data_IF_363368096028
#
_entry.id   IF_363368096028
#
_cell.length_a   1.000
_cell.length_b   1.000
_cell.length_c   1.000
_cell.angle_alpha   90.00
_cell.angle_beta   90.00
_cell.angle_gamma   90.00
#
_symmetry.space_group_name_H-M   'P 1'
#
loop_
_entity.id
_entity.type
_entity.pdbx_description
1 polymer ?
#
# COMPACT_ATOMS: atom_id res chain seq x y z
N UNK A 1 -0.42 -7.03 -7.34
CA UNK A 1 0.58 -7.48 -6.45
C UNK A 1 2.18 -7.57 -7.08
N UNK A 2 3.31 -7.13 -6.83
CA UNK A 2 4.60 -7.44 -7.41
C UNK A 2 4.76 -9.11 -7.72
N UNK A 3 4.95 -9.24 -9.14
CA UNK A 3 5.28 -10.69 -9.60
C UNK A 3 6.80 -11.69 -8.92
N UNK A 4 6.19 -12.20 -8.41
CA UNK A 4 7.53 -13.14 -7.77
C UNK A 4 8.29 -12.48 -6.74
N UNK A 5 7.48 -11.75 -5.76
CA UNK A 5 7.97 -10.95 -4.81
C UNK A 5 6.81 -11.27 -3.68
N UNK A 6 7.52 -11.93 -2.60
CA UNK A 6 6.40 -12.62 -1.03
C UNK A 6 6.09 -11.59 -0.53
N UNK A 7 4.43 -11.08 -1.02
CA UNK A 7 3.92 -9.78 -0.26
C UNK A 7 3.24 -10.59 0.86
N UNK A 8 2.75 -10.14 1.80
CA UNK A 8 1.52 -9.53 2.71
C UNK A 8 0.54 -8.29 2.86
N UNK A 9 -0.45 -8.86 2.98
CA UNK A 9 -1.16 -7.19 2.99
C UNK A 9 -2.41 -7.53 3.86
N UNK A 10 -2.74 -6.50 4.84
CA UNK A 10 -3.37 -6.20 6.18
C UNK A 10 -3.96 -5.04 5.64
N UNK A 11 -5.55 -4.96 5.73
CA UNK A 11 -6.60 -3.86 5.85
C UNK A 11 -7.35 -3.80 7.31
N UNK A 12 -7.14 -2.74 7.75
CA UNK A 12 -8.53 -2.24 8.42
C UNK A 12 -9.49 -1.43 9.06
N UNK A 13 -10.59 -1.75 9.24
CA UNK A 13 -11.36 -0.35 9.33
C UNK A 13 -10.67 0.56 10.50
N UNK A 14 -10.38 1.81 10.13
CA UNK A 14 -10.46 3.39 10.95
C UNK A 14 -10.98 3.76 11.66
N UNK A 15 -12.53 4.04 11.19
CA UNK A 15 -13.43 4.71 11.47
C UNK A 15 -14.08 5.39 10.77
N UNK A 16 -14.83 6.28 10.82
CA UNK A 16 -14.85 7.76 9.95
C UNK A 16 -15.43 7.15 8.15
N UNK A 17 -15.83 5.73 8.15
CA UNK A 17 -15.47 5.99 6.90
C UNK A 17 -14.41 5.23 6.00
N UNK A 18 -13.17 5.32 6.37
CA UNK A 18 -11.93 4.97 6.63
C UNK A 18 -11.38 3.84 6.66
N UNK A 19 -10.70 3.29 5.34
CA UNK A 19 -9.77 2.15 6.07
C UNK A 19 -8.46 2.80 6.39
N UNK A 20 -7.45 1.52 6.41
CA UNK A 20 -5.90 1.94 6.55
C UNK A 20 -5.53 0.68 5.70
N UNK A 21 -4.79 0.51 4.46
CA UNK A 21 -4.46 -0.50 3.96
C UNK A 21 -2.78 -0.84 4.37
N UNK A 22 -2.09 -1.87 4.88
CA UNK A 22 -0.69 -1.87 5.20
C UNK A 22 -0.33 -3.23 3.73
N UNK A 23 0.79 -3.05 3.40
CA UNK A 23 1.57 -4.37 2.71
C UNK A 23 3.22 -3.85 2.79
N UNK A 24 3.49 -5.41 2.73
CA UNK A 24 4.77 -5.63 3.12
C UNK A 24 5.28 -6.71 2.19
N UNK A 25 6.51 -6.51 1.33
CA UNK A 25 7.37 -7.05 0.54
C UNK A 25 8.23 -8.00 1.45
N UNK A 26 8.80 -9.32 1.47
CA UNK A 26 9.64 -10.01 2.04
C UNK A 26 9.02 -9.38 3.69
N UNK A 27 8.05 -10.19 4.18
CA UNK A 27 7.36 -9.88 5.68
C UNK A 27 8.40 -10.65 6.73
N UNK A 28 8.32 -9.46 7.75
CA UNK A 28 8.67 -10.17 8.73
C UNK A 28 7.88 -10.45 10.11
N UNK A 29 7.36 -11.27 10.37
CA UNK A 29 5.74 -11.67 11.15
C UNK A 29 4.90 -11.29 10.77
N UNK A 30 4.13 -10.59 11.61
CA UNK A 30 2.87 -10.36 11.80
C UNK A 30 2.82 -8.36 11.97
N UNK A 31 4.06 -7.45 12.09
CA UNK A 31 4.03 -6.88 12.81
C UNK A 31 3.54 -5.48 11.65
N UNK A 32 3.34 -5.88 10.54
CA UNK A 32 2.74 -5.20 8.96
C UNK A 32 1.20 -4.80 9.47
N UNK A 33 0.87 -5.44 10.57
CA UNK A 33 -0.89 -5.34 11.21
C UNK A 33 -1.27 -4.08 11.53
N UNK A 34 0.01 -3.79 12.55
CA UNK A 34 0.05 -2.48 13.16
C UNK A 34 0.55 -1.18 13.06
N UNK A 35 1.73 -1.67 11.96
CA UNK A 35 2.68 -0.55 11.13
C UNK A 35 3.57 -0.61 10.88
N UNK A 36 4.19 0.29 9.13
CA UNK A 36 4.69 0.02 8.49
C UNK A 36 6.63 -0.54 8.73
N UNK A 37 7.32 0.06 8.29
CA UNK A 37 8.74 0.45 8.29
C UNK A 37 9.70 -1.32 8.18
N UNK A 38 10.76 -0.92 8.33
CA UNK A 38 12.10 -2.41 8.01
C UNK A 38 11.75 -3.45 9.09
N UNK A 39 11.20 -2.99 10.76
CA UNK A 39 10.53 -4.09 11.10
C UNK A 39 9.45 -5.12 10.76
N UNK A 40 8.23 -4.38 9.36
CA UNK A 40 7.45 -5.71 8.99
C UNK A 40 7.70 -5.80 7.85
N UNK A 41 8.59 -5.43 7.23
CA UNK A 41 9.10 -6.05 5.83
C UNK A 41 10.32 -5.50 5.46
N UNK A 42 11.10 -5.72 4.38
CA UNK A 42 12.00 -5.00 3.26
C UNK A 42 12.00 -4.04 2.36
N UNK A 43 10.23 -3.72 2.59
CA UNK A 43 9.51 -2.93 1.60
C UNK A 43 8.22 -3.05 2.06
N UNK A 44 7.58 -1.62 2.38
CA UNK A 44 6.27 -1.56 2.73
C UNK A 44 5.62 -0.32 2.82
N UNK A 45 4.59 0.12 2.29
CA UNK A 45 4.02 0.91 2.51
C UNK A 45 2.23 0.87 3.16
N UNK A 46 2.35 2.09 3.82
CA UNK A 46 1.18 2.14 4.57
C UNK A 46 0.33 2.85 4.20
N UNK A 47 -1.20 2.98 3.84
CA UNK A 47 -2.32 4.32 3.62
C UNK A 47 -3.76 4.50 3.65
N UNK A 48 -4.22 5.44 3.96
CA UNK A 48 -5.32 5.31 4.08
C UNK A 48 -6.32 5.31 2.96
N UNK A 49 -7.54 4.38 2.86
CA UNK A 49 -8.69 4.92 1.58
C UNK A 49 -9.95 5.61 2.35
N UNK A 50 -10.25 6.68 1.85
CA UNK A 50 -11.65 7.18 2.36
C UNK A 50 -12.48 6.73 1.82
N UNK A 51 -13.47 6.14 2.02
CA UNK A 51 -14.96 5.18 1.15
C UNK A 51 -16.50 5.90 0.73
N UNK A 52 -16.22 7.20 1.67
CA UNK A 52 -17.80 7.78 1.53
C UNK A 52 -17.79 8.61 0.33
N UNK A 53 -17.06 9.30 -0.50
CA UNK A 53 -17.10 10.11 -1.57
C UNK A 53 -15.97 9.06 -2.75
N UNK A 54 -15.67 7.68 -1.92
CA UNK A 54 -15.04 7.03 -3.48
C UNK A 54 -14.20 7.36 -3.94
N UNK A 55 -13.26 8.06 -2.86
CA UNK A 55 -12.00 8.35 -3.20
C UNK A 55 -10.97 7.43 -3.04
N UNK A 56 -9.73 7.48 -3.87
CA UNK A 56 -8.47 6.40 -3.78
C UNK A 56 -7.64 6.79 -2.43
N UNK A 57 -6.87 5.78 -2.60
CA UNK A 57 -5.47 6.16 -1.52
C UNK A 57 -5.41 7.46 -1.35
N UNK A 58 -5.63 8.22 0.04
CA UNK A 58 -5.25 9.41 0.24
C UNK A 58 -3.66 9.45 0.26
N UNK A 59 -3.24 10.77 -0.36
CA UNK A 59 -2.38 11.45 0.05
C UNK A 59 -2.59 12.80 -0.06
N UNK A 60 -2.36 12.68 1.67
CA UNK A 60 -2.62 14.23 1.64
C UNK A 60 -1.77 15.45 2.25
N UNK A 61 -0.26 15.08 1.22
CA UNK A 61 1.10 15.32 1.46
C UNK A 61 1.43 15.82 2.60
N UNK A 62 1.04 15.56 3.89
CA UNK A 62 1.42 15.96 5.17
C UNK A 62 1.13 13.95 5.69
N UNK A 63 1.66 13.06 5.01
CA UNK A 63 1.55 11.90 5.64
C UNK A 63 0.94 10.57 5.31
N UNK A 64 0.37 10.99 4.09
CA UNK A 64 -0.98 10.14 3.85
C UNK A 64 -0.86 8.64 3.21
N UNK A 65 0.93 8.34 2.62
CA UNK A 65 1.32 6.80 2.57
C UNK A 65 2.74 7.00 3.01
N UNK A 66 2.58 5.90 4.07
CA UNK A 66 3.98 6.09 4.72
C UNK A 66 5.19 4.84 3.43
N UNK A 67 5.92 5.42 2.85
CA UNK A 67 6.45 4.71 2.45
C UNK A 67 8.28 3.92 3.40
N UNK A 68 8.33 2.95 3.38
CA UNK A 68 10.01 2.48 3.87
C UNK A 68 10.03 1.27 2.31
N UNK A 69 11.46 1.81 2.09
CA UNK A 69 12.11 0.88 0.73
C UNK A 69 13.72 0.75 1.12
N UNK A 70 13.89 -0.48 1.08
CA UNK A 70 15.41 -0.28 0.72
C UNK A 70 16.18 -0.37 -0.40
N UNK A 71 17.03 0.63 -0.42
CA UNK A 71 17.69 1.06 -2.08
C UNK A 71 18.04 0.39 -2.63
N UNK A 72 18.44 -0.96 -1.98
CA UNK A 72 18.67 -2.29 -3.38
C UNK A 72 17.80 -2.99 -3.57
N UNK A 73 16.30 -2.80 -3.17
CA UNK A 73 15.53 -3.15 -3.88
C UNK A 73 14.84 -2.65 -4.77
N UNK A 74 14.69 -1.42 -5.01
CA UNK A 74 14.53 -0.20 -6.07
C UNK A 74 13.92 -0.87 -7.42
N UNK A 75 15.42 -1.84 -8.46
CA UNK A 75 15.30 -2.10 -9.23
C UNK A 75 14.54 -3.48 -9.20
N UNK A 76 14.32 -4.19 -8.64
CA UNK A 76 13.77 -5.42 -8.26
C UNK A 76 12.22 -5.65 -8.34
N UNK A 77 11.43 -4.56 -7.56
CA UNK A 77 10.35 -3.49 -7.23
C UNK A 77 9.74 -2.88 -8.46
N UNK A 78 10.58 -2.18 -8.79
CA UNK A 78 10.24 -1.31 -9.84
C UNK A 78 10.00 -2.17 -11.33
N UNK A 79 10.64 -3.20 -11.34
CA UNK A 79 10.21 -4.33 -12.82
C UNK A 79 9.61 -5.05 -12.37
N UNK A 80 9.13 -5.42 -11.24
CA UNK A 80 7.77 -6.07 -10.73
C UNK A 80 6.38 -5.43 -10.39
N UNK A 81 6.33 -3.99 -10.73
CA UNK A 81 5.48 -3.20 -10.67
C UNK A 81 4.80 -3.57 -11.83
N UNK A 82 3.75 -4.16 -12.54
CA UNK A 82 3.04 -4.03 -13.34
C UNK A 82 2.34 -2.89 -13.14
N UNK A 83 2.15 -1.89 -14.99
CA UNK A 83 1.50 -0.80 -14.59
C UNK A 83 0.09 -1.24 -14.42
N UNK A 84 -0.42 -0.13 -13.60
CA UNK A 84 -1.62 -0.46 -12.94
C UNK A 84 -2.83 -0.26 -13.85
N UNK A 85 -3.35 -1.45 -13.88
CA UNK A 85 -4.97 -1.25 -15.46
C UNK A 85 -6.07 -0.87 -14.62
N UNK A 86 -6.42 0.53 -15.03
CA UNK A 86 -7.75 1.22 -14.68
C UNK A 86 -7.28 2.37 -13.48
N UNK A 87 -6.24 2.93 -13.64
CA UNK A 87 -6.36 4.09 -12.52
C UNK A 87 -6.90 5.37 -13.18
N UNK A 88 -8.00 6.12 -13.87
CA UNK A 88 -8.17 7.16 -13.60
C UNK A 88 -8.36 8.01 -12.31
N UNK A 89 -7.86 9.66 -12.42
CA UNK A 89 -7.36 9.94 -11.50
C UNK A 89 -8.77 10.31 -10.84
N UNK A 90 -9.41 10.25 -11.26
CA UNK A 90 -11.04 10.21 -10.60
C UNK A 90 -12.16 8.74 -11.16
N UNK A 91 -12.81 8.20 -10.05
CA UNK A 91 -13.51 7.49 -10.31
C UNK A 91 -14.34 6.98 -10.97
N UNK A 92 -14.83 6.48 -12.20
CA UNK A 92 -15.41 5.18 -12.20
C UNK A 92 -15.02 4.04 -12.70
N UNK A 93 -15.49 2.56 -12.04
CA UNK A 93 -15.43 1.32 -12.18
C UNK A 93 -17.18 0.90 -12.66
N UNK A 94 -17.03 -0.01 -13.85
CA UNK A 94 -17.45 -0.80 -14.76
C UNK A 94 -18.55 -0.04 -15.21
N UNK A 95 -18.16 -0.62 -16.76
CA UNK A 95 -19.73 -0.62 -17.41
C UNK A 95 -20.12 -1.76 -18.03
#
# INVERSE_FOLDING_TARGET
MPVGIPAVAWVNDVGMGELVIHVACWPKGDMIRYHGGFEAGEATAVGWLERADGKWIMNDYRGGIDLSVRRALHPRLSQAITPTLGFLDQGMFFS
#
